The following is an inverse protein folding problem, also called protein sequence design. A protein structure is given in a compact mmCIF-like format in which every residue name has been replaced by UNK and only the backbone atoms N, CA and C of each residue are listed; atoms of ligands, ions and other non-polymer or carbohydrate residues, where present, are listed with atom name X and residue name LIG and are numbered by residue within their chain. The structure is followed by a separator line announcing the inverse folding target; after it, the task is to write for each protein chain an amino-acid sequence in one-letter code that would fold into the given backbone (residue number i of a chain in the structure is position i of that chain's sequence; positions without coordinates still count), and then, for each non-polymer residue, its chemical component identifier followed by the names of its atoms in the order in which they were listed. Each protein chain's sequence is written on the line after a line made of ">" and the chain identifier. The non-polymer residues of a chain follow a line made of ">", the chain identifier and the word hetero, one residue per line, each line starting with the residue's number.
data_IF_787441714539
#
_entry.id   IF_787441714539
#
_cell.length_a   1.000
_cell.length_b   1.000
_cell.length_c   1.000
_cell.angle_alpha   90.00
_cell.angle_beta   90.00
_cell.angle_gamma   90.00
#
_symmetry.space_group_name_H-M   'P 1'
#
loop_
_entity.id
_entity.type
_entity.pdbx_description
1 polymer ?
#
# COMPACT_ATOMS: atom_id res chain seq x y z
N UNK A 1 15.39 -5.27 -2.46
CA UNK A 1 15.84 -6.84 -2.17
C UNK A 1 14.32 -6.96 -1.56
N UNK A 2 13.73 -7.99 -2.00
CA UNK A 2 12.27 -8.39 -1.39
C UNK A 2 11.91 -8.09 -0.19
N UNK A 3 11.09 -7.14 0.37
CA UNK A 3 10.46 -6.99 1.45
C UNK A 3 10.55 -8.26 2.47
N UNK A 4 10.80 -7.85 3.71
CA UNK A 4 11.25 -8.64 4.90
C UNK A 4 9.76 -9.06 5.81
N UNK A 5 8.62 -8.37 4.81
CA UNK A 5 7.14 -8.11 5.43
C UNK A 5 6.70 -8.94 4.67
N UNK A 6 6.04 -9.79 5.28
CA UNK A 6 5.00 -10.97 4.10
C UNK A 6 3.39 -10.04 3.99
N UNK A 7 2.71 -10.61 2.84
CA UNK A 7 1.58 -9.58 2.59
C UNK A 7 0.38 -9.62 3.83
N UNK A 8 0.78 -10.86 4.65
CA UNK A 8 0.11 -11.10 5.92
C UNK A 8 -0.20 -10.21 7.12
N UNK A 9 1.71 -9.72 7.09
CA UNK A 9 1.87 -9.13 7.94
C UNK A 9 1.64 -7.73 7.80
N UNK A 10 1.83 -7.26 6.65
CA UNK A 10 1.66 -5.97 6.15
C UNK A 10 0.07 -5.36 6.09
N UNK A 11 -0.71 -6.68 5.90
CA UNK A 11 -2.37 -6.59 5.96
C UNK A 11 -2.98 -6.17 7.03
N UNK A 12 -2.11 -7.71 8.19
CA UNK A 12 -2.40 -6.65 9.65
C UNK A 12 -1.73 -5.78 10.56
N UNK A 13 -1.14 -4.98 10.12
CA UNK A 13 -0.69 -3.90 10.26
C UNK A 13 -2.05 -2.38 9.83
N UNK A 14 -2.21 -3.04 8.53
CA UNK A 14 -3.43 -1.81 8.08
C UNK A 14 -4.44 -2.05 9.14
N UNK A 15 -4.83 -3.53 8.94
CA UNK A 15 -6.15 -3.66 10.33
C UNK A 15 -5.91 -3.38 11.70
N UNK A 16 -4.97 -3.20 12.27
CA UNK A 16 -4.51 -2.61 13.42
C UNK A 16 -4.89 -0.60 13.39
N UNK A 17 -3.97 -0.56 12.27
CA UNK A 17 -4.39 0.93 11.56
C UNK A 17 -3.35 1.70 12.74
N UNK A 18 -2.41 1.49 12.95
CA UNK A 18 -0.82 1.64 13.63
C UNK A 18 0.22 2.05 13.19
N UNK A 19 0.91 3.13 12.94
CA UNK A 19 2.11 3.19 12.48
C UNK A 19 2.12 3.42 10.67
N UNK A 20 0.95 3.44 10.31
CA UNK A 20 0.47 3.27 8.56
C UNK A 20 0.23 4.36 8.31
N UNK A 21 0.13 5.71 8.74
CA UNK A 21 -0.10 6.49 8.25
C UNK A 21 0.10 6.85 6.48
N UNK A 22 1.38 6.52 5.89
CA UNK A 22 2.28 6.21 4.71
C UNK A 22 2.47 5.21 4.60
N UNK A 23 2.53 4.04 3.27
CA UNK A 23 3.52 3.09 3.02
C UNK A 23 3.25 3.57 1.55
N UNK A 24 5.01 2.81 1.35
CA UNK A 24 4.96 3.54 -0.27
C UNK A 24 5.73 2.10 -0.78
N UNK A 25 4.97 1.95 -1.56
CA UNK A 25 5.85 0.64 -2.32
C UNK A 25 6.20 0.95 -4.53
N UNK A 26 6.58 0.39 -5.11
CA UNK A 26 6.56 0.15 -6.64
C UNK A 26 6.36 -1.47 -6.65
N UNK A 27 6.08 -1.58 -7.90
CA UNK A 27 6.32 -3.22 -8.70
C UNK A 27 7.58 -3.12 -9.45
N UNK A 28 8.03 -4.36 -9.15
CA UNK A 28 9.67 -4.52 -10.06
C UNK A 28 9.35 -5.24 -11.44
N UNK A 29 8.27 -5.14 -11.96
CA UNK A 29 7.49 -5.23 -13.14
C UNK A 29 7.06 -4.35 -13.99
N UNK A 30 6.87 -3.07 -13.60
CA UNK A 30 6.46 -1.68 -13.96
C UNK A 30 7.56 -0.61 -14.92
N UNK A 31 8.10 -0.96 -16.32
CA UNK A 31 9.01 -0.23 -16.27
C UNK A 31 9.42 1.20 -16.01
N UNK A 32 8.84 1.71 -15.18
CA UNK A 32 8.82 3.02 -14.78
C UNK A 32 8.81 3.22 -13.46
N UNK A 33 8.92 1.92 -12.64
CA UNK A 33 8.93 1.50 -11.17
C UNK A 33 8.67 2.51 -10.30
N UNK A 34 7.18 3.42 -10.56
CA UNK A 34 6.52 4.18 -10.03
C UNK A 34 6.08 3.73 -8.40
N UNK A 35 6.34 5.28 -8.03
CA UNK A 35 6.21 4.67 -6.34
C UNK A 35 4.37 5.00 -6.11
N UNK A 36 4.12 4.39 -5.70
CA UNK A 36 2.52 4.33 -4.95
C UNK A 36 2.29 4.65 -3.43
N UNK A 37 1.28 4.74 -3.24
CA UNK A 37 1.15 5.20 -1.91
C UNK A 37 -0.43 4.75 -1.36
N UNK A 38 -0.17 4.18 -0.15
CA UNK A 38 -1.08 3.82 0.91
C UNK A 38 -1.56 4.41 2.23
N UNK A 39 -2.10 4.05 3.00
CA UNK A 39 -1.94 4.32 4.41
C UNK A 39 -3.60 4.85 4.74
N UNK A 40 -3.44 4.84 6.20
CA UNK A 40 -4.51 5.04 7.14
C UNK A 40 -4.78 5.84 8.01
N UNK A 41 -5.81 7.12 7.91
CA UNK A 41 -6.02 8.16 8.64
C UNK A 41 -7.55 7.96 9.49
N UNK A 42 -7.38 7.78 10.24
CA UNK A 42 -8.68 7.24 11.91
C UNK A 42 -9.65 8.20 11.45
N UNK A 43 -8.89 9.44 11.24
CA UNK A 43 -10.01 10.97 11.00
C UNK A 43 -11.05 10.84 10.03
N UNK A 44 -10.94 10.23 9.50
CA UNK A 44 -11.86 10.15 8.35
C UNK A 44 -13.12 9.11 8.26
N UNK A 45 -13.88 9.47 7.15
CA UNK A 45 -15.37 7.91 7.25
C UNK A 45 -14.69 7.11 6.81
N UNK A 46 -13.89 7.32 5.28
CA UNK A 46 -13.22 5.81 4.48
C UNK A 46 -11.81 6.54 4.99
N UNK A 47 -11.00 5.29 6.01
CA UNK A 47 -9.90 5.86 6.61
C UNK A 47 -8.64 5.25 5.59
N UNK A 48 -9.11 4.50 5.26
CA UNK A 48 -7.71 3.67 3.81
C UNK A 48 -7.66 4.14 2.95
N UNK A 49 -6.49 4.94 2.15
CA UNK A 49 -6.43 5.59 1.02
C UNK A 49 -5.54 4.94 0.42
N UNK A 50 -5.58 4.83 -1.38
CA UNK A 50 -4.54 5.38 -2.12
C UNK A 50 -4.37 6.33 -2.83
N UNK A 51 -3.79 6.81 -3.39
CA UNK A 51 -3.12 8.57 -3.99
C UNK A 51 -1.77 8.67 -4.21
N UNK A 52 -2.03 10.15 -4.38
CA UNK A 52 -1.03 11.15 -4.86
C UNK A 52 -0.35 10.99 -6.12
N UNK A 53 0.18 10.40 -6.66
CA UNK A 53 1.36 9.91 -7.87
C UNK A 53 0.28 9.72 -9.04
N UNK A 54 -0.23 8.43 -9.22
CA UNK A 54 -0.72 7.20 -9.99
C UNK A 54 -2.26 7.43 -10.23
N UNK A 55 -2.72 7.66 -8.88
CA UNK A 55 -4.17 8.45 -8.80
C UNK A 55 -4.96 8.81 -9.03
N UNK A 56 -5.63 9.17 -10.48
CA UNK A 56 -6.25 11.01 -10.09
C UNK A 56 -7.35 10.85 -9.20
N UNK A 57 -7.50 11.66 -8.23
CA UNK A 57 -8.20 12.13 -7.30
C UNK A 57 -8.43 10.83 -6.13
N UNK A 58 -7.38 9.96 -6.02
CA UNK A 58 -7.15 9.10 -5.14
C UNK A 58 -8.30 8.19 -5.11
N UNK A 59 -8.21 7.03 -4.32
CA UNK A 59 -9.42 6.22 -3.70
C UNK A 59 -9.54 6.03 -2.13
N UNK A 60 -10.58 5.99 -1.68
CA UNK A 60 -10.75 5.94 -0.54
C UNK A 60 -11.72 4.82 -0.03
N UNK A 61 -11.21 4.10 0.92
CA UNK A 61 -11.73 2.33 1.56
C UNK A 61 -12.11 2.38 2.84
N UNK A 62 -13.08 1.53 3.15
CA UNK A 62 -13.52 1.50 4.69
C UNK A 62 -12.84 0.66 5.24
N UNK A 63 -12.26 -0.12 4.46
CA UNK A 63 -11.63 -1.93 5.09
C UNK A 63 -10.23 -1.79 4.38
N UNK A 64 -9.14 -2.62 5.26
CA UNK A 64 -8.11 -2.50 4.67
C UNK A 64 -8.49 -4.12 3.56
N UNK A 65 -8.60 -4.72 4.06
CA UNK A 65 -9.23 -5.70 2.50
C UNK A 65 -10.08 -5.15 1.40
N UNK A 66 -10.65 -4.12 1.28
CA UNK A 66 -11.33 -3.21 0.40
C UNK A 66 -9.81 -2.54 -0.50
N UNK A 67 -9.06 -2.03 0.76
CA UNK A 67 -7.63 -1.38 -0.02
C UNK A 67 -6.78 -2.53 -0.95
N UNK A 68 -6.73 -3.83 0.22
CA UNK A 68 -6.04 -4.86 -0.70
C UNK A 68 -6.14 -5.64 -1.70
N UNK A 69 -7.44 -5.38 -1.99
CA UNK A 69 -8.72 -5.93 -2.99
C UNK A 69 -9.09 -4.95 -4.48
N UNK A 70 -8.46 -3.60 -4.26
CA UNK A 70 -8.72 -2.95 -5.36
C UNK A 70 -8.24 -3.37 -6.09
N UNK A 71 -8.97 -2.94 -7.55
CA UNK A 71 -7.92 -3.26 -9.11
C UNK A 71 -7.73 -2.04 -9.52
N UNK A 72 -6.75 -1.06 -8.91
CA UNK A 72 -6.43 -0.10 -9.34
C UNK A 72 -5.05 0.03 -9.79
N UNK A 73 -4.42 -0.50 -9.79
CA UNK A 73 -2.61 -0.76 -10.24
C UNK A 73 -3.13 -1.45 -11.91
N UNK A 74 -3.62 -1.34 -13.01
CA UNK A 74 -3.41 -1.56 -14.31
C UNK A 74 -4.59 -2.87 -14.11
N UNK A 75 -5.48 -2.29 -13.40
CA UNK A 75 -6.50 -3.22 -13.02
C UNK A 75 -6.64 -4.64 -12.39
N UNK A 76 -5.12 -4.97 -11.34
CA UNK A 76 -5.16 -5.81 -10.75
C UNK A 76 -4.87 -4.96 -9.36
N UNK A 77 -4.91 -6.10 -7.93
CA UNK A 77 -4.66 -5.19 -6.72
C UNK A 77 -3.47 -5.82 -6.27
N UNK A 78 -3.62 -5.23 -4.82
CA UNK A 78 -1.93 -5.72 -4.66
C UNK A 78 -1.78 -6.87 -4.18
N UNK A 79 -2.74 -7.45 -3.67
CA UNK A 79 -3.16 -9.26 -3.33
C UNK A 79 -2.83 -10.00 -4.97
N UNK A 80 -3.13 -9.48 -5.90
CA UNK A 80 -2.84 -9.97 -7.32
C UNK A 80 -1.38 -9.89 -7.66
N UNK A 81 -0.84 -8.51 -7.54
CA UNK A 81 0.47 -8.31 -7.79
C UNK A 81 1.95 -8.68 -6.88
N UNK A 82 1.28 -8.79 -5.67
CA UNK A 82 1.94 -9.06 -4.41
C UNK A 82 4.05 -10.00 -4.81
N UNK A 83 3.86 -10.62 -5.36
CA UNK A 83 5.14 -10.93 -6.07
C UNK A 83 6.06 -10.02 -6.47
N UNK A 84 5.02 -9.39 -7.28
CA UNK A 84 6.13 -8.31 -7.56
C UNK A 84 6.45 -6.74 -7.33
N UNK A 85 5.58 -6.86 -5.49
CA UNK A 85 5.49 -5.98 -4.66
C UNK A 85 6.67 -5.63 -4.24
N UNK A 86 7.43 -4.34 -4.30
CA UNK A 86 8.92 -3.78 -3.75
C UNK A 86 8.38 -2.93 -2.08
N UNK A 87 8.10 -3.20 -1.64
CA UNK A 87 7.68 -2.22 -0.24
C UNK A 87 9.34 -1.13 -0.01
N UNK A 88 9.31 0.10 0.15
CA UNK A 88 10.11 0.88 0.28
C UNK A 88 9.80 1.83 1.74
N UNK A 89 8.66 2.29 2.09
CA UNK A 89 8.38 2.68 3.38
C UNK A 89 7.13 2.24 4.26
N UNK A 90 7.12 2.21 5.62
CA UNK A 90 6.10 2.09 6.40
C UNK A 90 5.86 3.19 7.15
N UNK A 91 5.37 3.50 7.48
CA UNK A 91 5.01 4.51 8.99
C UNK A 91 5.98 6.04 8.64
N UNK A 92 6.72 6.38 8.03
CA UNK A 92 7.66 6.95 7.50
C UNK A 92 9.24 6.38 8.10
N UNK A 93 8.99 5.28 7.98
CA UNK A 93 10.59 4.25 8.30
C UNK A 93 10.46 3.08 6.74
N UNK A 94 12.05 3.67 6.61
CA UNK A 94 12.67 2.81 5.74
C UNK A 94 12.66 1.28 5.86
N UNK A 95 11.89 -0.23 4.60
CA UNK A 95 11.59 -1.24 5.31
C UNK A 95 13.36 -1.81 5.38
N UNK A 96 14.38 -1.24 4.87
CA UNK A 96 15.49 -1.61 5.04
C UNK A 96 15.65 -1.43 6.56
N UNK A 97 15.87 -0.81 7.49
CA UNK A 97 15.67 -0.53 8.95
C UNK A 97 14.91 -1.25 9.66
N UNK A 98 13.64 -2.31 8.96
CA UNK A 98 12.63 -3.05 9.63
C UNK A 98 13.14 -4.45 10.23
#
# INVERSE_FOLDING_TARGET
>A
MKSKISYEELLEMFRIGSGIDETVFYFDDDPSETDHYIGFLPQYDKPYWAGYCDIKDGTEFETAEQLFNAKIYGGKSIKERWNHLVLTEIGGINTDDL
#
